data_IF_386875519140
#
_entry.id   IF_386875519140
#
_cell.length_a   1.000
_cell.length_b   1.000
_cell.length_c   1.000
_cell.angle_alpha   90.00
_cell.angle_beta   90.00
_cell.angle_gamma   90.00
#
_symmetry.space_group_name_H-M   'P 1'
#
loop_
_entity.id
_entity.type
_entity.pdbx_description
1 polymer ?
#
# COMPACT_ATOMS: atom_id res chain seq x y z
N UNK A 1 15.07 8.69 21.58
CA UNK A 1 13.73 7.92 21.42
C UNK A 1 14.02 8.33 20.08
N UNK A 2 13.45 7.66 19.26
CA UNK A 2 13.41 8.68 17.98
C UNK A 2 11.76 8.03 17.35
N UNK A 3 11.71 9.78 17.00
CA UNK A 3 10.38 9.92 16.36
C UNK A 3 9.82 10.04 15.32
N UNK A 4 8.67 8.73 14.78
CA UNK A 4 8.61 9.10 13.23
C UNK A 4 7.11 9.86 12.76
N UNK A 5 6.97 10.34 11.63
CA UNK A 5 6.12 11.05 10.89
C UNK A 5 5.79 10.77 9.73
N UNK A 6 4.28 10.93 9.72
CA UNK A 6 4.01 10.78 8.38
C UNK A 6 4.10 11.88 7.98
N UNK A 7 4.59 11.94 6.24
CA UNK A 7 4.52 13.49 5.75
C UNK A 7 3.85 13.53 4.06
N UNK A 8 3.51 14.65 3.64
CA UNK A 8 3.23 14.51 2.15
C UNK A 8 1.58 13.63 2.14
N UNK A 9 0.85 14.02 2.71
CA UNK A 9 -0.38 13.27 2.62
C UNK A 9 -1.43 14.19 1.67
N UNK A 10 -2.45 13.53 0.90
CA UNK A 10 -2.61 14.57 0.10
C UNK A 10 -2.41 14.93 -0.87
N UNK A 11 -1.11 14.95 -1.45
CA UNK A 11 -0.19 15.86 -2.29
C UNK A 11 -0.69 14.98 -3.84
N UNK A 12 -1.14 13.53 -3.86
CA UNK A 12 -1.32 12.77 -4.82
C UNK A 12 -2.48 13.56 -5.67
N UNK A 13 -3.41 14.19 -4.93
CA UNK A 13 -4.73 15.09 -5.00
C UNK A 13 -4.68 16.11 -5.74
N UNK A 14 -3.65 16.95 -5.60
CA UNK A 14 -3.32 18.18 -6.31
C UNK A 14 -2.47 17.71 -7.43
N UNK A 15 -1.51 16.46 -7.86
CA UNK A 15 -1.36 16.31 -9.34
C UNK A 15 -2.24 16.05 -9.91
N UNK A 16 -3.58 15.23 -9.20
CA UNK A 16 -4.55 14.56 -10.37
C UNK A 16 -5.57 15.87 -10.74
N UNK A 17 -5.38 16.90 -9.88
CA UNK A 17 -6.22 18.05 -10.37
C UNK A 17 -5.84 19.27 -11.52
N UNK A 18 -4.24 19.20 -11.77
CA UNK A 18 -3.45 19.83 -12.58
C UNK A 18 -3.41 18.98 -13.91
N UNK A 19 -3.36 17.64 -13.86
CA UNK A 19 -3.77 16.59 -14.36
C UNK A 19 -4.32 16.70 -15.75
N UNK A 20 -4.26 16.76 -17.04
CA UNK A 20 -5.65 16.66 -18.05
C UNK A 20 -5.89 14.73 -18.24
N UNK A 21 -4.79 14.07 -18.06
CA UNK A 21 -4.75 13.08 -17.98
C UNK A 21 -5.28 12.14 -16.58
N UNK A 22 -5.81 11.17 -17.19
CA UNK A 22 -6.36 9.89 -15.64
C UNK A 22 -5.31 9.38 -15.23
N UNK A 23 -3.57 9.59 -15.40
CA UNK A 23 -2.73 9.06 -15.12
C UNK A 23 -2.86 8.17 -13.82
N UNK A 24 -2.32 6.78 -13.86
CA UNK A 24 -1.78 6.18 -12.60
C UNK A 24 -0.67 6.85 -11.81
N UNK A 25 -1.21 7.55 -10.45
CA UNK A 25 -0.01 8.25 -10.20
C UNK A 25 0.26 7.37 -8.86
N UNK A 26 2.04 7.39 -8.43
CA UNK A 26 2.18 6.11 -7.45
C UNK A 26 3.17 5.34 -7.73
N UNK A 27 4.03 4.70 -6.84
CA UNK A 27 5.00 3.21 -6.98
C UNK A 27 3.70 2.48 -7.16
N UNK A 28 4.11 1.55 -8.15
CA UNK A 28 3.27 0.31 -8.56
C UNK A 28 2.68 -0.51 -7.15
N UNK A 29 3.51 -0.94 -6.60
CA UNK A 29 3.30 -2.12 -5.49
C UNK A 29 2.81 -0.91 -4.23
N UNK A 30 2.56 -0.24 -4.62
CA UNK A 30 2.06 0.82 -2.97
C UNK A 30 0.55 0.93 -3.47
N UNK A 31 0.16 0.57 -4.45
CA UNK A 31 -1.17 1.32 -5.37
C UNK A 31 -2.00 -0.36 -4.98
N UNK A 32 -3.48 -0.13 -4.47
CA UNK A 32 -4.18 -1.09 -3.95
C UNK A 32 -4.06 -1.79 -5.39
N UNK A 33 -4.86 -2.99 -5.65
CA UNK A 33 -4.98 -3.77 -6.94
C UNK A 33 -6.14 -3.37 -7.74
N UNK A 34 -7.68 -3.02 -6.88
CA UNK A 34 -8.73 -2.36 -7.11
C UNK A 34 -8.27 -1.22 -8.00
N UNK A 35 -7.23 -0.17 -7.57
CA UNK A 35 -6.99 0.77 -8.03
C UNK A 35 -6.48 1.19 -9.53
N UNK A 36 -5.61 -0.41 -9.48
CA UNK A 36 -4.85 -0.48 -10.82
C UNK A 36 -5.56 -1.16 -11.82
N UNK A 37 -6.64 -2.08 -11.77
CA UNK A 37 -7.38 -3.13 -11.88
C UNK A 37 -8.65 -1.82 -12.55
N UNK A 38 -9.57 -1.48 -11.70
CA UNK A 38 -10.84 -0.95 -12.23
C UNK A 38 -10.74 0.66 -12.26
N UNK A 39 -9.32 1.25 -11.70
CA UNK A 39 -9.40 3.03 -11.77
C UNK A 39 -10.57 3.70 -10.41
N UNK A 40 -11.03 2.39 -9.77
CA UNK A 40 -12.17 3.20 -8.56
C UNK A 40 -11.02 3.11 -7.14
N UNK A 41 -11.46 4.81 -6.94
CA UNK A 41 -10.31 5.06 -6.14
C UNK A 41 -11.62 4.86 -4.78
N UNK A 42 -11.62 4.00 -3.61
CA UNK A 42 -11.30 4.36 -2.40
C UNK A 42 -10.53 4.49 -1.58
N UNK A 43 -9.93 5.71 -1.51
CA UNK A 43 -8.88 6.16 -0.49
C UNK A 43 -8.77 5.38 0.61
N UNK A 44 -10.02 5.77 1.54
CA UNK A 44 -9.76 4.82 2.93
C UNK A 44 -9.20 3.31 2.73
N UNK A 45 -9.83 2.62 1.54
CA UNK A 45 -9.21 1.42 1.13
C UNK A 45 -7.85 1.23 0.54
N UNK A 46 -7.89 2.32 -0.24
CA UNK A 46 -6.35 2.09 -0.93
C UNK A 46 -4.85 2.66 0.17
N UNK A 47 -5.44 3.65 1.38
CA UNK A 47 -4.36 3.90 2.20
C UNK A 47 -4.51 2.98 3.64
N UNK A 48 -5.24 2.30 3.82
CA UNK A 48 -5.22 0.73 4.20
C UNK A 48 -4.18 -0.06 3.37
N UNK A 49 -4.50 -0.52 2.58
CA UNK A 49 -3.35 -1.05 1.22
C UNK A 49 -2.14 -0.43 1.30
N UNK A 50 -1.69 0.60 1.00
CA UNK A 50 -0.51 1.51 0.99
C UNK A 50 0.02 1.54 2.51
N UNK A 51 -0.33 1.26 3.65
CA UNK A 51 0.07 1.21 5.02
C UNK A 51 0.38 0.01 5.35
N UNK A 52 -0.27 -1.53 4.85
CA UNK A 52 -0.07 -2.67 4.71
C UNK A 52 1.36 -2.97 4.31
N UNK A 53 1.57 -2.52 3.10
CA UNK A 53 2.69 -2.47 2.47
C UNK A 53 4.19 -1.72 2.72
N UNK A 54 3.77 -0.98 3.53
CA UNK A 54 4.99 0.23 4.26
C UNK A 54 5.51 -0.70 5.41
N UNK A 55 4.69 -1.04 6.42
CA UNK A 55 4.81 -1.94 7.85
C UNK A 55 5.60 -3.03 7.77
N UNK A 56 5.94 -3.85 6.67
CA UNK A 56 6.63 -4.74 6.65
C UNK A 56 8.38 -4.29 6.22
N UNK A 57 8.63 -3.18 5.45
CA UNK A 57 9.38 -2.52 4.58
C UNK A 57 10.14 -2.00 5.88
N UNK A 58 9.29 -1.25 6.42
CA UNK A 58 9.96 -0.64 8.05
C UNK A 58 10.75 -1.45 9.28
N UNK A 59 10.47 -2.62 8.80
CA UNK A 59 11.08 -3.83 9.90
C UNK A 59 12.24 -4.30 9.50
N UNK A 60 11.76 -4.69 7.79
CA UNK A 60 12.96 -5.77 7.05
C UNK A 60 13.80 -5.01 6.51
N UNK A 61 13.78 -3.36 6.67
CA UNK A 61 14.37 -2.29 5.40
C UNK A 61 14.41 -2.95 3.95
N UNK A 62 13.87 -3.64 3.64
CA UNK A 62 13.65 -3.86 2.30
C UNK A 62 11.88 -3.74 1.50
N UNK A 63 12.52 -3.15 0.35
CA UNK A 63 10.94 -2.87 -0.28
C UNK A 63 10.16 -4.04 -0.44
N UNK A 64 9.25 -3.60 -0.69
CA UNK A 64 8.05 -4.49 -0.92
C UNK A 64 8.63 -5.51 -2.15
N UNK A 65 8.44 -6.99 -2.54
CA UNK A 65 8.65 -7.62 -3.52
C UNK A 65 10.51 -7.47 -3.74
N UNK A 66 11.09 -7.57 -3.24
CA UNK A 66 12.37 -6.53 -3.04
C UNK A 66 13.15 -8.04 -3.68
N UNK A 67 12.68 -9.08 -3.87
CA UNK A 67 13.23 -10.06 -4.67
C UNK A 67 12.44 -10.66 -6.06
N UNK A 68 11.79 -9.83 -6.82
CA UNK A 68 11.00 -10.08 -7.68
C UNK A 68 11.21 -8.59 -8.53
N UNK A 69 11.19 -9.01 -9.92
CA UNK A 69 11.51 -7.98 -11.05
C UNK A 69 9.78 -7.06 -10.81
N UNK A 70 10.44 -5.67 -10.71
CA UNK A 70 9.00 -4.79 -10.33
C UNK A 70 8.43 -4.42 -11.68
N UNK A 71 7.61 -5.14 -12.84
CA UNK A 71 7.26 -5.03 -13.65
C UNK A 71 5.85 -5.04 -13.83
N UNK A 72 5.47 -5.18 -15.13
CA UNK A 72 3.52 -5.44 -15.45
C UNK A 72 3.32 -7.08 -15.01
N UNK A 73 3.81 -7.60 -15.20
CA UNK A 73 3.30 -9.20 -14.65
C UNK A 73 3.37 -9.30 -13.03
N UNK A 74 4.09 -9.40 -12.67
CA UNK A 74 3.92 -8.51 -11.05
C UNK A 74 3.09 -7.85 -10.96
N UNK A 75 2.77 -6.51 -11.12
CA UNK A 75 1.58 -6.33 -11.05
C UNK A 75 0.55 -6.42 -11.17
N UNK A 76 0.02 -7.81 -12.22
CA UNK A 76 -1.12 -8.60 -13.00
C UNK A 76 -1.35 -9.45 -11.62
N UNK A 77 -0.42 -10.36 -11.39
CA UNK A 77 -0.24 -11.69 -10.12
C UNK A 77 -0.63 -10.65 -8.29
N UNK A 78 -0.41 -9.36 -8.32
CA UNK A 78 -0.73 -8.66 -7.09
C UNK A 78 -2.44 -8.66 -6.80
N UNK A 79 -2.82 -8.45 -8.84
CA UNK A 79 -4.25 -7.77 -8.78
C UNK A 79 -4.94 -9.53 -8.99
N UNK A 80 -4.27 -10.26 -9.15
CA UNK A 80 -5.15 -12.06 -9.03
C UNK A 80 -5.10 -12.29 -7.65
N UNK A 81 -4.19 -11.39 -6.66
CA UNK A 81 -4.40 -11.60 -5.28
C UNK A 81 -3.01 -12.77 -4.73
N UNK A 82 -2.07 -12.48 -5.63
CA UNK A 82 -0.42 -12.45 -5.10
C UNK A 82 -0.38 -12.04 -3.54
N UNK A 83 0.08 -12.06 -3.12
CA UNK A 83 0.46 -11.55 -1.68
C UNK A 83 2.48 -11.47 -1.34
N UNK A 84 2.86 -10.90 -1.00
CA UNK A 84 4.14 -10.25 -0.61
C UNK A 84 4.33 -11.59 0.86
N UNK A 85 4.96 -12.18 0.67
CA UNK A 85 5.71 -13.47 2.03
C UNK A 85 6.23 -12.10 3.15
N UNK A 86 5.30 -11.73 3.99
CA UNK A 86 6.37 -11.20 5.11
C UNK A 86 7.00 -11.89 5.49
N UNK A 87 7.77 -11.96 5.93
CA UNK A 87 8.83 -12.64 6.39
C UNK A 87 9.76 -12.02 7.61
N UNK A 88 8.93 -11.27 8.22
CA UNK A 88 9.35 -10.87 9.61
C UNK A 88 9.07 -11.49 10.81
N UNK A 89 9.89 -11.16 12.23
CA UNK A 89 9.25 -12.17 13.14
C UNK A 89 8.15 -10.73 13.01
N UNK A 90 7.59 -10.23 12.74
CA UNK A 90 6.71 -9.09 13.20
C UNK A 90 5.81 -9.27 14.67
N UNK A 91 6.57 -8.10 15.37
CA UNK A 91 6.13 -7.95 16.86
C UNK A 91 4.76 -8.35 16.67
N UNK A 92 4.34 -9.57 17.69
CA UNK A 92 2.87 -9.81 18.06
C UNK A 92 1.95 -8.80 17.89
N UNK A 93 1.96 -7.50 18.35
CA UNK A 93 1.68 -5.99 18.68
C UNK A 93 1.25 -5.32 17.37
N UNK A 94 2.27 -5.83 15.85
CA UNK A 94 1.78 -5.38 14.79
C UNK A 94 1.07 -6.31 13.73
N UNK A 95 1.24 -7.63 14.08
CA UNK A 95 -0.01 -8.13 13.73
C UNK A 95 -1.44 -8.04 14.32
N UNK A 96 -1.37 -8.07 15.52
CA UNK A 96 -2.66 -7.26 16.01
C UNK A 96 -3.23 -5.99 16.07
N UNK A 97 -2.38 -5.12 15.13
CA UNK A 97 -2.84 -3.76 14.70
C UNK A 97 -2.85 -3.89 12.98
N UNK A 98 -2.19 -4.93 12.04
CA UNK A 98 -3.10 -5.01 11.50
C UNK A 98 -4.24 -5.87 11.03
N UNK A 99 -4.59 -6.60 11.86
CA UNK A 99 -5.63 -7.18 11.63
C UNK A 99 -7.05 -6.36 12.31
N UNK A 100 -6.36 -5.24 13.50
CA UNK A 100 -7.76 -4.45 13.80
C UNK A 100 -8.03 -3.72 12.70
N UNK A 101 -6.77 -3.31 11.73
CA UNK A 101 -7.07 -2.40 10.57
C UNK A 101 -7.73 -3.01 9.78
N UNK A 102 -8.20 -4.55 9.76
CA UNK A 102 -8.89 -5.28 8.64
C UNK A 102 -10.29 -5.50 9.55
N UNK A 103 -10.15 -5.79 10.51
CA UNK A 103 -11.73 -5.59 11.16
C UNK A 103 -12.34 -4.38 11.43
N UNK A 104 -11.84 -2.99 11.84
CA UNK A 104 -12.25 -1.46 11.44
C UNK A 104 -13.44 -1.85 10.97
N UNK A 105 -14.70 -1.44 11.19
CA UNK A 105 -15.93 -1.20 10.52
C UNK A 105 -15.76 -0.16 9.51
N UNK A 106 -15.70 -0.10 8.32
CA UNK A 106 -15.82 1.58 7.71
C UNK A 106 -16.95 2.57 7.94
N UNK A 107 -17.53 2.11 9.00
CA UNK A 107 -18.75 3.61 9.59
C UNK A 107 -18.17 4.04 10.75
N UNK A 108 -16.67 3.04 11.44
CA UNK A 108 -16.58 4.25 12.53
C UNK A 108 -15.66 5.24 12.61
#
# INVERSE_FOLDING_TARGET
MFSSYIIDFGLCKLVLQNSSSKALLGVLLYIAPEVLYAMKRNIFKSDIYSFRIIMPEVFTEYPPYHNILHNKDLATHICLGYKSKIRCKVLQLFLDLMNKCLNADPQN
#
